data_IF_373314943849
#
_entry.id   IF_373314943849
#
_cell.length_a   1.000
_cell.length_b   1.000
_cell.length_c   1.000
_cell.angle_alpha   90.00
_cell.angle_beta   90.00
_cell.angle_gamma   90.00
#
_symmetry.space_group_name_H-M   'P 1'
#
loop_
_entity.id
_entity.type
_entity.pdbx_description
1 polymer ?
#
# COMPACT_ATOMS: atom_id res chain seq x y z
N UNK A 1 46.16 15.89 20.43
CA UNK A 1 44.32 16.10 20.62
C UNK A 1 43.58 16.86 20.19
N UNK A 2 44.28 17.66 20.12
CA UNK A 2 43.47 19.35 19.40
C UNK A 2 43.31 18.72 17.54
N UNK A 3 44.36 18.05 16.93
CA UNK A 3 44.38 17.66 15.50
C UNK A 3 43.34 16.41 15.59
N UNK A 4 43.26 15.60 16.39
CA UNK A 4 42.53 14.65 16.48
C UNK A 4 40.52 14.96 16.32
N UNK A 5 40.42 15.98 17.27
CA UNK A 5 38.78 16.24 17.33
C UNK A 5 39.00 17.16 15.87
N UNK A 6 39.88 18.02 15.63
CA UNK A 6 39.48 18.61 13.96
C UNK A 6 39.02 17.74 13.12
N UNK A 7 40.10 16.64 13.04
CA UNK A 7 39.60 15.64 11.93
C UNK A 7 38.29 15.01 12.61
N UNK A 8 38.25 14.70 13.69
CA UNK A 8 36.44 14.04 13.68
C UNK A 8 35.14 15.22 13.41
N UNK A 9 35.62 16.54 13.52
CA UNK A 9 34.54 17.61 13.15
C UNK A 9 34.64 17.66 11.81
N UNK A 10 35.58 17.68 11.29
CA UNK A 10 35.87 17.49 9.32
C UNK A 10 34.86 16.01 8.98
N UNK A 11 35.00 14.81 9.79
CA UNK A 11 34.40 14.00 9.04
C UNK A 11 33.07 13.50 9.62
N UNK A 12 32.55 14.32 10.81
CA UNK A 12 31.25 14.37 11.30
C UNK A 12 30.32 14.63 10.33
N UNK A 13 30.65 16.38 9.77
CA UNK A 13 30.10 17.27 8.68
C UNK A 13 30.32 16.94 7.63
N UNK A 14 31.43 16.21 7.67
CA UNK A 14 31.15 15.28 5.46
C UNK A 14 30.18 14.17 6.42
N UNK A 15 30.00 13.59 6.83
CA UNK A 15 28.77 12.78 7.26
C UNK A 15 27.72 13.37 7.24
N UNK A 16 27.28 14.18 7.99
CA UNK A 16 26.17 14.84 8.13
C UNK A 16 25.32 15.76 6.71
N UNK A 17 26.63 16.17 5.77
CA UNK A 17 26.08 16.89 4.55
C UNK A 17 25.68 15.72 3.68
N UNK A 18 26.44 14.31 3.73
CA UNK A 18 26.37 13.06 2.69
C UNK A 18 24.89 12.52 2.95
N UNK A 19 24.71 13.00 4.36
CA UNK A 19 23.13 12.07 4.78
C UNK A 19 21.86 12.97 4.33
N UNK A 20 22.34 14.72 4.75
CA UNK A 20 21.07 15.69 3.73
C UNK A 20 20.67 14.76 2.33
N UNK A 21 22.14 14.42 1.55
CA UNK A 21 21.83 13.89 0.08
C UNK A 21 21.64 13.22 -0.31
N UNK A 22 21.81 12.24 0.96
CA UNK A 22 20.79 11.24 1.00
C UNK A 22 19.36 10.90 0.88
N UNK A 23 19.08 11.54 2.30
CA UNK A 23 17.27 11.45 2.90
C UNK A 23 16.37 12.41 1.56
N UNK A 24 17.40 13.82 1.20
CA UNK A 24 16.69 14.64 0.16
C UNK A 24 16.44 13.87 -1.00
N UNK A 25 16.91 13.34 -1.74
CA UNK A 25 16.66 12.53 -2.78
C UNK A 25 15.92 11.24 -2.58
N UNK A 26 15.81 10.71 -1.62
CA UNK A 26 14.86 9.78 -1.10
C UNK A 26 13.34 10.34 -1.12
N UNK A 27 13.34 11.33 0.17
CA UNK A 27 11.85 12.16 0.51
C UNK A 27 11.77 12.62 -1.36
N UNK A 28 12.25 13.03 -2.02
CA UNK A 28 11.74 13.52 -3.61
C UNK A 28 11.37 12.51 -4.44
N UNK A 29 12.13 11.30 -4.42
CA UNK A 29 11.22 10.53 -5.32
C UNK A 29 10.20 9.75 -4.67
N UNK A 30 9.99 9.33 -3.57
CA UNK A 30 8.87 9.29 -2.53
C UNK A 30 7.80 10.25 -3.05
N UNK A 31 7.86 11.73 -3.12
CA UNK A 31 7.01 13.16 -3.33
C UNK A 31 6.64 12.78 -4.94
N UNK A 32 7.34 11.84 -5.61
CA UNK A 32 7.31 12.11 -7.30
C UNK A 32 6.12 11.18 -7.20
N UNK A 33 6.50 10.24 -6.59
CA UNK A 33 5.36 8.62 -6.98
C UNK A 33 4.05 9.44 -6.17
N UNK A 34 4.01 9.77 -4.84
CA UNK A 34 2.98 10.00 -4.20
C UNK A 34 1.75 11.07 -5.16
N UNK A 35 2.56 12.02 -5.56
CA UNK A 35 2.15 12.80 -6.34
C UNK A 35 1.60 12.44 -7.48
N UNK A 36 2.59 11.33 -8.58
CA UNK A 36 1.92 10.75 -9.86
C UNK A 36 0.54 9.86 -9.05
N UNK A 37 0.60 9.12 -7.83
CA UNK A 37 -0.71 8.19 -7.20
C UNK A 37 -1.54 9.42 -7.32
N UNK A 38 -1.26 10.22 -6.64
CA UNK A 38 -2.86 11.54 -6.13
C UNK A 38 -2.91 12.13 -7.44
N UNK A 39 -2.55 12.39 -8.72
CA UNK A 39 -2.70 12.73 -10.18
C UNK A 39 -4.18 12.25 -10.74
N UNK A 40 -4.41 13.11 -11.56
CA UNK A 40 -5.99 12.65 -12.11
C UNK A 40 -5.44 11.32 -12.95
N UNK A 41 -4.51 11.30 -13.75
CA UNK A 41 -3.90 10.26 -14.35
C UNK A 41 -3.39 8.90 -13.47
N UNK A 42 -2.90 9.28 -12.73
CA UNK A 42 -2.80 7.99 -11.63
C UNK A 42 -4.01 7.25 -10.60
N UNK A 43 -5.31 8.13 -10.51
CA UNK A 43 -6.10 8.31 -10.33
C UNK A 43 -6.78 7.30 -11.45
N UNK A 44 -6.89 7.45 -12.75
CA UNK A 44 -7.37 6.67 -13.84
C UNK A 44 -6.67 5.62 -13.62
N UNK A 45 -5.51 5.59 -14.35
CA UNK A 45 -4.58 4.62 -14.14
C UNK A 45 -4.98 3.08 -13.64
N UNK A 46 -5.37 3.81 -11.81
CA UNK A 46 -5.72 3.06 -10.68
C UNK A 46 -7.16 2.31 -11.00
N UNK A 47 -8.03 3.20 -11.48
CA UNK A 47 -9.19 3.00 -12.15
C UNK A 47 -9.31 1.64 -12.65
N UNK A 48 -8.93 1.76 -13.83
CA UNK A 48 -8.43 0.90 -14.94
C UNK A 48 -7.68 -0.47 -14.50
N UNK A 49 -6.49 -0.21 -13.65
CA UNK A 49 -6.01 -1.78 -12.57
C UNK A 49 -7.42 -2.24 -12.39
N UNK A 50 -7.82 -1.95 -11.55
CA UNK A 50 -9.23 -2.61 -10.48
C UNK A 50 -9.63 -2.90 -11.71
N UNK A 51 -10.81 -2.43 -11.99
CA UNK A 51 -11.69 -2.80 -13.20
C UNK A 51 -10.83 -4.08 -14.11
N UNK A 52 -9.78 -3.98 -14.60
CA UNK A 52 -9.30 -5.22 -15.08
C UNK A 52 -8.93 -6.40 -14.34
N UNK A 53 -8.19 -5.97 -12.92
CA UNK A 53 -8.43 -7.36 -12.26
C UNK A 53 -9.76 -8.11 -11.59
N UNK A 54 -10.96 -6.92 -11.45
CA UNK A 54 -12.15 -7.38 -11.19
C UNK A 54 -12.81 -8.31 -11.90
N UNK A 55 -12.26 -7.72 -13.36
CA UNK A 55 -12.66 -8.30 -14.70
C UNK A 55 -12.21 -9.88 -15.17
N UNK A 56 -10.73 -9.88 -14.44
CA UNK A 56 -10.34 -11.25 -14.32
C UNK A 56 -11.12 -12.33 -13.61
N UNK A 57 -11.01 -11.89 -12.19
CA UNK A 57 -11.88 -12.22 -10.84
C UNK A 57 -13.41 -12.67 -11.68
N UNK A 58 -13.90 -12.15 -11.64
CA UNK A 58 -15.31 -12.84 -12.60
C UNK A 58 -15.21 -13.54 -13.72
N UNK A 59 -13.97 -13.55 -14.39
CA UNK A 59 -13.86 -14.81 -15.25
C UNK A 59 -13.16 -16.04 -14.64
N UNK A 60 -12.69 -15.98 -14.14
CA UNK A 60 -12.22 -17.25 -12.98
C UNK A 60 -13.82 -18.26 -12.93
N UNK A 61 -13.41 -19.48 -13.03
CA UNK A 61 -14.74 -20.08 -12.79
C UNK A 61 -14.73 -20.36 -10.78
N UNK A 62 -13.45 -20.28 -10.00
CA UNK A 62 -13.74 -20.62 -8.59
C UNK A 62 -12.98 -19.33 -8.37
N UNK A 63 -13.46 -18.69 -8.14
CA UNK A 63 -12.85 -17.60 -7.55
C UNK A 63 -12.62 -17.75 -6.27
N UNK A 64 -13.07 -18.57 -5.13
CA UNK A 64 -13.05 -18.92 -4.02
C UNK A 64 -12.51 -20.42 -3.85
N UNK A 65 -11.95 -20.50 -3.25
CA UNK A 65 -11.90 -21.93 -2.84
C UNK A 65 -12.51 -22.82 -1.74
N UNK A 66 -12.32 -24.28 -2.16
CA UNK A 66 -13.47 -25.36 -1.37
C UNK A 66 -13.81 -24.36 0.05
N UNK A 67 -13.06 -23.89 0.90
CA UNK A 67 -12.89 -23.64 2.28
C UNK A 67 -13.73 -22.65 2.41
N UNK A 68 -13.35 -21.30 1.38
CA UNK A 68 -13.87 -20.26 1.23
C UNK A 68 -15.75 -19.89 0.96
N UNK A 69 -15.64 -20.92 -0.03
CA UNK A 69 -17.16 -21.05 -0.48
C UNK A 69 -17.39 -21.95 0.92
N UNK A 70 -17.38 -22.29 1.49
CA UNK A 70 -18.11 -22.76 3.07
C UNK A 70 -18.15 -21.79 3.89
N UNK A 71 -17.35 -20.99 4.70
CA UNK A 71 -17.47 -20.18 5.17
C UNK A 71 -18.22 -18.82 4.47
N UNK A 72 -18.26 -18.27 3.73
CA UNK A 72 -19.08 -17.42 2.99
C UNK A 72 -20.57 -17.69 2.93
N UNK A 73 -20.71 -19.11 2.49
CA UNK A 73 -21.77 -19.66 2.09
C UNK A 73 -22.55 -19.50 3.79
N UNK A 74 -21.95 -19.85 4.84
CA UNK A 74 -22.19 -19.95 5.98
C UNK A 74 -22.52 -18.44 7.18
N UNK A 75 -21.89 -17.63 6.53
CA UNK A 75 -22.14 -16.42 6.77
C UNK A 75 -23.35 -15.80 6.48
N UNK A 76 -23.56 -16.31 5.10
CA UNK A 76 -24.37 -15.58 4.13
C UNK A 76 -25.99 -15.89 4.69
N UNK A 77 -25.92 -17.38 5.09
CA UNK A 77 -27.01 -17.77 5.38
C UNK A 77 -27.55 -17.52 6.93
N UNK A 78 -26.59 -17.24 7.41
CA UNK A 78 -26.44 -16.84 9.14
C UNK A 78 -26.93 -15.35 8.99
N UNK A 79 -27.05 -14.50 8.03
CA UNK A 79 -27.66 -13.06 7.93
C UNK A 79 -28.91 -13.46 7.19
N UNK A 80 -29.25 -14.25 6.29
CA UNK A 80 -30.67 -14.78 6.05
C UNK A 80 -31.60 -14.90 7.13
N UNK A 81 -31.24 -15.78 8.06
CA UNK A 81 -31.63 -16.04 9.15
C UNK A 81 -31.79 -14.98 10.21
N UNK A 82 -30.92 -14.59 10.82
CA UNK A 82 -30.71 -13.05 11.32
C UNK A 82 -32.04 -11.98 10.87
N UNK A 83 -32.15 -12.00 9.55
CA UNK A 83 -32.94 -10.51 8.84
C UNK A 83 -34.38 -11.51 8.70
N UNK A 84 -34.62 -12.95 8.70
CA UNK A 84 -35.88 -13.63 8.28
C UNK A 84 -36.90 -13.89 9.38
N UNK A 85 -35.91 -13.75 10.55
CA UNK A 85 -36.61 -14.03 12.13
C UNK A 85 -36.87 -12.76 11.82
N UNK A 86 -38.60 -12.41 12.47
CA UNK A 86 -38.85 -11.36 13.12
C UNK A 86 -38.47 -11.44 14.44
N UNK A 87 -37.74 -10.18 14.70
CA UNK A 87 -37.62 -9.76 16.66
C UNK A 87 -38.26 -10.14 17.27
N UNK A 88 -37.94 -11.39 18.11
CA UNK A 88 -39.16 -11.41 19.58
C UNK A 88 -38.56 -10.31 20.37
#
# INVERSE_FOLDING_TARGET
MKIFIYKVLVVAFIFVVVFEITIGSQIKKANQKFDYYLSSEGIENFKIKLKSEIAKANKKENLLDPEEKVLIKGFIDKIRQEISEPKK
#
